data_IF_652688860433
#
_entry.id   IF_652688860433
#
_cell.length_a   1.000
_cell.length_b   1.000
_cell.length_c   1.000
_cell.angle_alpha   90.00
_cell.angle_beta   90.00
_cell.angle_gamma   90.00
#
_symmetry.space_group_name_H-M   'P 1'
#
loop_
_entity.id
_entity.type
_entity.pdbx_description
1 polymer ?
#
# COMPACT_ATOMS: atom_id res chain seq x y z
N UNK A 1 24.29 -43.80 -32.60
CA UNK A 1 24.89 -43.48 -31.78
C UNK A 1 25.17 -42.27 -32.01
N UNK A 2 24.69 -41.03 -30.87
CA UNK A 2 24.76 -40.84 -29.72
C UNK A 2 25.85 -40.39 -29.07
N UNK A 3 26.02 -39.47 -29.42
CA UNK A 3 26.85 -37.81 -28.30
C UNK A 3 26.28 -37.08 -28.07
N UNK A 4 25.21 -36.91 -26.68
CA UNK A 4 24.81 -35.57 -26.18
C UNK A 4 25.29 -34.71 -25.46
N UNK A 5 25.91 -33.68 -25.88
CA UNK A 5 26.89 -32.85 -24.89
C UNK A 5 25.93 -31.06 -25.77
N UNK A 6 25.72 -30.67 -24.51
CA UNK A 6 25.53 -29.68 -23.20
C UNK A 6 24.47 -28.97 -23.05
N UNK A 7 23.26 -29.54 -22.13
CA UNK A 7 22.59 -28.43 -21.35
C UNK A 7 23.15 -27.24 -20.37
N UNK A 8 23.50 -26.39 -20.93
CA UNK A 8 24.05 -25.40 -20.59
C UNK A 8 22.87 -24.68 -19.76
N UNK A 9 22.53 -25.08 -18.26
CA UNK A 9 21.35 -24.64 -17.07
C UNK A 9 22.20 -23.59 -17.18
N UNK A 10 21.95 -22.16 -17.70
CA UNK A 10 22.31 -21.09 -16.82
C UNK A 10 21.22 -20.89 -15.60
N UNK A 11 21.16 -21.42 -14.50
CA UNK A 11 20.48 -20.81 -13.60
C UNK A 11 21.10 -19.48 -13.27
N UNK A 12 20.18 -18.57 -14.26
CA UNK A 12 19.94 -17.22 -13.43
C UNK A 12 19.94 -16.78 -12.08
N UNK A 13 20.46 -16.96 -11.24
CA UNK A 13 20.50 -16.32 -9.77
C UNK A 13 19.71 -15.55 -10.09
N UNK A 14 18.51 -15.23 -9.86
CA UNK A 14 17.77 -14.00 -9.68
C UNK A 14 17.87 -13.54 -8.57
N UNK A 15 18.56 -12.75 -8.54
CA UNK A 15 19.12 -11.31 -7.56
C UNK A 15 17.79 -10.30 -7.43
N UNK A 16 16.53 -11.14 -6.93
CA UNK A 16 15.68 -10.20 -6.27
C UNK A 16 16.30 -9.36 -5.10
N UNK A 17 16.48 -8.26 -5.75
CA UNK A 17 16.93 -7.16 -4.14
C UNK A 17 15.82 -7.78 -3.20
N UNK A 18 16.39 -8.38 -1.84
CA UNK A 18 16.15 -8.49 -0.89
C UNK A 18 15.63 -7.05 -0.57
N UNK A 19 14.51 -6.36 -0.95
CA UNK A 19 13.95 -4.97 -0.45
C UNK A 19 13.13 -5.58 0.99
N UNK A 20 13.73 -5.74 1.77
CA UNK A 20 13.65 -5.97 3.11
C UNK A 20 12.80 -4.24 3.54
N UNK A 21 11.45 -4.57 3.07
CA UNK A 21 11.05 -3.43 3.92
C UNK A 21 10.90 -3.38 5.45
N UNK A 22 11.25 -2.39 5.99
CA UNK A 22 11.00 -2.29 6.90
C UNK A 22 9.24 -2.66 7.30
N UNK A 23 8.77 -3.31 8.39
CA UNK A 23 8.13 -3.61 8.78
C UNK A 23 7.50 -2.79 10.18
N UNK A 24 5.89 -2.84 10.20
CA UNK A 24 5.51 -2.20 11.02
C UNK A 24 3.80 -2.38 11.38
N UNK A 25 3.70 -2.09 13.18
CA UNK A 25 2.35 -2.09 13.00
C UNK A 25 1.46 -1.21 13.02
N UNK A 26 1.29 -0.21 12.68
CA UNK A 26 0.36 0.93 11.89
C UNK A 26 0.71 1.83 10.68
N UNK A 27 -0.17 1.41 9.89
CA UNK A 27 0.37 2.41 9.19
C UNK A 27 -1.06 4.09 8.75
N UNK A 28 -0.58 4.72 8.17
CA UNK A 28 -1.57 5.34 7.08
C UNK A 28 -1.02 6.26 5.53
N UNK A 29 -2.19 6.89 5.04
CA UNK A 29 -2.04 7.51 3.93
C UNK A 29 -1.90 8.86 3.82
N UNK A 30 -0.46 9.59 3.79
CA UNK A 30 0.02 10.58 3.75
C UNK A 30 0.07 11.43 2.16
N UNK A 31 0.10 12.10 1.82
CA UNK A 31 0.50 13.46 1.12
C UNK A 31 1.20 14.25 1.16
N UNK A 32 2.60 15.17 0.47
CA UNK A 32 2.66 16.14 0.88
C UNK A 32 2.21 17.19 -0.26
N UNK A 33 1.89 18.50 -0.11
CA UNK A 33 1.42 19.46 -0.96
C UNK A 33 1.88 20.29 -0.94
N UNK A 34 3.30 20.33 -0.84
CA UNK A 34 4.36 21.54 -1.00
C UNK A 34 4.83 22.69 0.60
N UNK A 35 3.99 22.14 1.28
CA UNK A 35 4.17 22.78 2.88
C UNK A 35 3.80 22.23 3.81
N UNK A 36 2.69 21.21 3.79
CA UNK A 36 1.80 20.41 4.98
C UNK A 36 1.41 18.99 4.09
N UNK A 37 1.84 18.51 5.40
CA UNK A 37 1.14 17.04 5.11
C UNK A 37 -0.41 16.63 5.28
N UNK A 38 -1.20 16.21 4.25
CA UNK A 38 -1.95 15.85 4.76
C UNK A 38 -2.83 14.53 4.88
N UNK A 39 -3.47 13.88 5.66
CA UNK A 39 -3.82 12.54 5.79
C UNK A 39 -5.32 11.99 5.49
N UNK A 40 -5.45 10.88 4.40
CA UNK A 40 -6.30 10.53 3.83
C UNK A 40 -6.76 9.57 4.64
N UNK A 41 -7.87 9.47 5.28
CA UNK A 41 -8.56 8.35 6.29
C UNK A 41 -9.48 7.67 5.48
N UNK A 42 -10.36 7.65 4.43
CA UNK A 42 -11.08 7.39 3.35
C UNK A 42 -10.32 5.82 2.78
N UNK A 43 -8.91 6.77 1.98
CA UNK A 43 -8.06 6.44 1.23
C UNK A 43 -7.52 4.98 2.22
N UNK A 44 -6.69 5.32 3.45
CA UNK A 44 -5.92 4.30 4.32
C UNK A 44 -7.02 3.43 4.51
N UNK A 45 -8.81 3.55 4.91
CA UNK A 45 -9.51 2.88 5.37
C UNK A 45 -9.74 1.68 4.05
N UNK A 46 -9.14 2.41 2.81
CA UNK A 46 -9.67 1.60 1.52
C UNK A 46 -8.36 0.61 1.50
N UNK A 47 -7.18 0.81 2.06
CA UNK A 47 -5.90 0.49 1.70
C UNK A 47 -5.86 -0.58 2.63
N UNK A 48 -6.45 -0.58 3.46
CA UNK A 48 -6.29 -1.98 5.00
C UNK A 48 -7.26 -2.63 4.68
N UNK A 49 -8.46 -2.11 3.90
CA UNK A 49 -9.38 -3.36 4.15
C UNK A 49 -9.63 -4.60 2.58
N UNK A 50 -8.63 -3.71 1.88
CA UNK A 50 -9.05 -4.59 0.24
C UNK A 50 -7.45 -5.01 0.61
N UNK A 51 -6.02 -4.45 0.76
CA UNK A 51 -5.04 -4.85 0.77
C UNK A 51 -4.54 -6.27 2.23
N UNK A 52 -5.24 -5.84 3.04
CA UNK A 52 -4.89 -6.57 4.66
C UNK A 52 -6.45 -6.77 5.31
N UNK A 53 -7.20 -7.66 4.34
CA UNK A 53 -8.69 -8.01 5.02
C UNK A 53 -8.69 -8.77 6.46
N UNK A 54 -7.67 -10.12 6.05
CA UNK A 54 -7.30 -10.54 7.86
C UNK A 54 -6.27 -10.11 8.73
N UNK A 55 -5.25 -9.14 8.22
CA UNK A 55 -3.96 -8.67 8.80
C UNK A 55 -3.43 -7.56 9.27
N UNK A 56 -4.92 -6.86 9.12
CA UNK A 56 -5.21 -5.57 9.76
C UNK A 56 -6.54 -5.04 9.68
N UNK A 57 -6.56 -4.11 11.11
CA UNK A 57 -8.02 -3.45 11.10
C UNK A 57 -7.73 -2.33 11.18
N UNK A 58 -8.72 -1.67 10.99
CA UNK A 58 -8.99 -0.25 10.74
C UNK A 58 -9.19 0.55 11.69
N UNK A 59 -8.43 1.73 12.26
CA UNK A 59 -8.67 2.26 13.75
C UNK A 59 -9.28 3.58 13.42
N UNK A 60 -10.25 4.13 13.38
CA UNK A 60 -10.95 5.80 13.09
C UNK A 60 -10.30 6.63 13.92
N UNK A 61 -10.06 6.15 15.27
CA UNK A 61 -9.82 6.87 16.05
C UNK A 61 -8.23 7.81 15.82
N UNK A 62 -7.57 7.50 15.24
CA UNK A 62 -6.18 7.71 14.72
C UNK A 62 -6.40 7.73 12.90
N UNK A 63 -7.23 7.50 12.32
CA UNK A 63 -7.32 6.98 11.15
C UNK A 63 -6.12 6.19 10.36
N UNK A 64 -5.89 4.88 10.94
CA UNK A 64 -4.49 4.39 10.60
C UNK A 64 -5.21 2.98 10.30
N UNK A 65 -4.30 1.82 10.12
CA UNK A 65 -4.39 0.52 9.57
C UNK A 65 -3.21 0.08 10.82
N UNK A 66 -4.37 -1.08 11.24
CA UNK A 66 -3.06 -1.72 12.33
C UNK A 66 -3.05 -2.85 12.28
N UNK A 67 -1.93 -3.46 12.38
CA UNK A 67 -1.67 -5.02 12.18
C UNK A 67 -2.20 -6.10 13.26
N UNK A 68 -2.62 -6.92 12.80
CA UNK A 68 -3.22 -7.62 13.73
C UNK A 68 -2.29 -8.84 14.39
N UNK A 69 -2.44 -9.36 15.74
CA UNK A 69 -1.68 -10.34 16.10
C UNK A 69 -0.66 -11.06 15.07
N UNK A 70 0.67 -11.19 14.94
CA UNK A 70 1.64 -12.28 14.08
C UNK A 70 1.87 -11.32 12.90
N UNK A 71 1.27 -10.64 12.39
CA UNK A 71 1.65 -9.61 11.33
C UNK A 71 1.78 -8.35 11.30
N UNK A 72 3.14 -7.89 10.43
CA UNK A 72 3.49 -6.78 9.82
C UNK A 72 3.49 -6.04 8.90
N UNK A 73 2.93 -4.90 8.96
CA UNK A 73 2.75 -4.36 7.63
C UNK A 73 3.89 -3.63 6.86
N UNK A 74 4.35 -3.89 5.89
CA UNK A 74 5.64 -3.57 5.17
C UNK A 74 5.45 -1.93 4.23
N UNK A 75 6.56 -1.39 4.43
CA UNK A 75 6.29 0.13 4.29
C UNK A 75 5.85 0.49 2.85
N UNK A 76 6.55 -0.15 2.15
CA UNK A 76 6.84 -0.16 0.85
C UNK A 76 5.36 -0.57 0.11
N UNK A 77 5.04 -1.87 0.72
CA UNK A 77 3.35 -2.37 0.32
C UNK A 77 2.68 -1.38 0.14
N UNK A 78 2.59 -0.99 1.60
CA UNK A 78 1.40 -0.03 1.91
C UNK A 78 1.58 1.45 1.07
N UNK A 79 2.24 1.64 1.18
CA UNK A 79 3.06 3.04 -0.13
C UNK A 79 2.45 3.21 -1.16
N UNK A 80 3.17 1.81 -1.98
CA UNK A 80 2.78 1.57 -3.24
C UNK A 80 1.05 1.60 -3.38
N UNK A 81 0.42 0.87 -2.26
CA UNK A 81 -1.58 0.52 -2.65
C UNK A 81 -1.69 2.01 -2.19
N UNK A 82 -1.00 2.97 -0.96
CA UNK A 82 -1.46 4.10 -1.16
C UNK A 82 -1.91 4.64 -2.26
N UNK A 83 -0.43 4.86 -3.14
CA UNK A 83 -0.28 5.75 -4.59
C UNK A 83 -0.88 5.10 -5.59
N UNK A 84 -1.60 3.59 -5.34
CA UNK A 84 -2.36 3.02 -6.40
C UNK A 84 -3.46 3.34 -6.16
N UNK A 85 -4.10 3.63 -5.39
CA UNK A 85 -5.49 4.23 -4.55
C UNK A 85 -5.80 5.31 -4.98
N UNK A 86 -4.94 6.37 -4.44
CA UNK A 86 -4.95 7.34 -4.73
C UNK A 86 -5.38 7.73 -6.18
N UNK A 87 -4.62 7.02 -6.99
CA UNK A 87 -4.47 7.64 -8.35
C UNK A 87 -5.61 6.93 -9.20
N UNK A 88 -5.56 5.34 -8.85
CA UNK A 88 -6.28 4.64 -9.94
C UNK A 88 -8.04 4.68 -9.13
N UNK A 89 -8.57 5.92 -7.72
CA UNK A 89 -9.37 5.75 -7.57
C UNK A 89 -9.85 4.86 -6.44
N UNK A 90 -10.40 5.54 -5.22
CA UNK A 90 -10.92 4.46 -4.03
C UNK A 90 -12.36 4.93 -3.92
N UNK A 91 -13.30 4.01 -3.18
CA UNK A 91 -14.77 3.68 -2.93
C UNK A 91 -14.76 4.75 -2.03
N UNK A 92 -15.66 5.60 -1.90
CA UNK A 92 -15.82 6.27 -0.49
C UNK A 92 -16.63 5.70 0.86
N UNK A 93 -16.29 5.86 1.96
CA UNK A 93 -16.62 5.15 2.89
C UNK A 93 -17.86 5.72 3.96
N UNK A 94 -18.99 5.00 4.02
CA UNK A 94 -19.61 5.03 4.87
C UNK A 94 -19.70 4.31 6.48
N UNK A 95 -20.94 4.52 7.12
CA UNK A 95 -21.10 4.15 8.27
C UNK A 95 -20.90 2.08 8.17
N UNK A 96 -21.11 1.92 7.07
CA UNK A 96 -21.31 0.05 6.68
C UNK A 96 -19.89 -0.23 5.99
N UNK A 97 -18.67 0.94 5.24
CA UNK A 97 -17.73 0.45 5.03
C UNK A 97 -17.72 1.10 3.96
N UNK A 98 -17.16 0.39 2.67
CA UNK A 98 -16.89 1.07 1.32
C UNK A 98 -18.05 0.85 0.56
N UNK A 99 -18.79 2.19 0.43
CA UNK A 99 -19.45 1.98 -1.13
C UNK A 99 -19.06 2.08 -2.15
N UNK A 100 -19.45 0.75 -2.80
CA UNK A 100 -18.97 -0.50 -4.02
C UNK A 100 -19.95 0.52 -5.11
N UNK A 101 -20.81 1.00 -5.28
CA UNK A 101 -21.88 1.59 -6.17
C UNK A 101 -21.40 3.02 -6.30
N UNK A 102 -20.81 3.25 -5.54
CA UNK A 102 -20.46 4.98 -5.68
C UNK A 102 -19.56 5.62 -6.72
N UNK A 103 -19.16 6.10 -7.38
CA UNK A 103 -18.24 6.74 -8.10
C UNK A 103 -17.03 6.91 -7.73
N UNK A 104 -15.28 6.31 -7.78
CA UNK A 104 -14.48 5.72 -6.99
C UNK A 104 -14.10 7.71 -6.93
N UNK A 105 -13.69 8.18 -5.70
CA UNK A 105 -12.93 9.48 -5.39
C UNK A 105 -11.69 9.19 -6.19
N UNK A 106 -10.49 10.22 -6.24
CA UNK A 106 -9.46 10.02 -6.31
C UNK A 106 -8.66 10.90 -5.53
N UNK A 107 -7.42 10.88 -5.15
CA UNK A 107 -6.86 12.11 -4.28
C UNK A 107 -5.39 12.78 -5.19
N UNK A 108 -5.49 13.18 -5.59
CA UNK A 108 -4.23 13.90 -6.54
C UNK A 108 -3.86 14.75 -6.34
N UNK A 109 -2.32 14.41 -6.37
CA UNK A 109 -1.21 15.30 -6.51
C UNK A 109 -1.21 16.99 -7.09
N UNK A 110 -1.47 18.00 -6.35
CA UNK A 110 -1.78 19.14 -6.92
C UNK A 110 -0.39 19.96 -7.73
N UNK A 111 0.60 20.05 -6.62
CA UNK A 111 2.08 20.87 -7.25
C UNK A 111 2.61 19.61 -7.52
N UNK A 112 3.76 20.00 -8.40
CA UNK A 112 4.51 19.92 -8.80
C UNK A 112 5.78 18.79 -7.80
N UNK A 113 6.07 19.85 -6.94
CA UNK A 113 6.82 19.05 -5.62
C UNK A 113 5.82 18.03 -4.78
N UNK A 114 4.52 17.75 -5.07
CA UNK A 114 3.72 16.92 -4.37
C UNK A 114 4.28 15.33 -4.29
N UNK A 115 3.93 14.90 -3.49
CA UNK A 115 3.88 13.36 -3.00
C UNK A 115 3.25 12.36 -2.21
N UNK A 116 2.65 11.51 -2.84
CA UNK A 116 2.42 10.85 -1.81
C UNK A 116 3.46 10.10 -0.86
N UNK A 117 3.46 9.56 0.59
CA UNK A 117 4.00 8.64 1.29
C UNK A 117 3.04 8.35 2.30
N UNK A 118 3.65 6.72 2.68
CA UNK A 118 3.06 6.53 4.29
C UNK A 118 3.84 6.99 5.32
N UNK A 119 3.25 7.47 6.76
CA UNK A 119 3.54 7.21 7.57
C UNK A 119 3.32 5.97 8.55
N UNK A 120 4.25 5.03 9.04
CA UNK A 120 4.31 4.36 9.81
C UNK A 120 4.78 4.15 11.12
N UNK A 121 4.43 3.62 12.45
CA UNK A 121 5.21 3.03 13.36
C UNK A 121 5.20 1.57 14.13
#
# INVERSE_FOLDING_TARGET
>A
MLLSTFNVFVFVFGLLPLVSGKRWHRCKCEKYDGGEYSTNWELTYNVCVAEYPHDAEYRSVNQECHATNGYLITKSEFENACEKYATNGYYPVTDTGRNLQATKKKWNLVNDDAYYRTHCD
#
